data_IF_987392876622
#
_entry.id   IF_987392876622
#
_cell.length_a   1.000
_cell.length_b   1.000
_cell.length_c   1.000
_cell.angle_alpha   90.00
_cell.angle_beta   90.00
_cell.angle_gamma   90.00
#
_symmetry.space_group_name_H-M   'P 1'
#
loop_
_entity.id
_entity.type
_entity.pdbx_description
1 polymer ?
#
# COMPACT_ATOMS: atom_id res chain seq x y z
N UNK A 1 -8.22 8.98 3.11
CA UNK A 1 -7.49 9.41 3.70
C UNK A 1 -5.76 9.01 3.51
N UNK A 2 -4.94 7.74 3.47
CA UNK A 2 -3.67 7.96 3.47
C UNK A 2 -3.27 8.47 2.14
N UNK A 3 -4.09 8.67 0.79
CA UNK A 3 -3.54 9.39 -0.39
C UNK A 3 -3.61 10.67 0.18
N UNK A 4 -4.80 11.34 0.70
CA UNK A 4 -4.86 12.72 1.12
C UNK A 4 -3.29 13.21 2.36
N UNK A 5 -2.95 12.16 3.22
CA UNK A 5 -2.10 12.34 4.24
C UNK A 5 -0.90 12.25 3.54
N UNK A 6 -0.16 11.52 2.50
CA UNK A 6 0.93 11.50 2.02
C UNK A 6 0.83 13.01 0.80
N UNK A 7 0.07 13.42 0.40
CA UNK A 7 -0.35 14.80 -0.26
C UNK A 7 -0.28 15.96 0.43
N UNK A 8 -0.43 15.81 1.56
CA UNK A 8 -0.05 16.76 2.37
C UNK A 8 0.75 17.48 2.96
N UNK A 9 1.65 16.02 3.22
CA UNK A 9 3.13 15.93 3.98
C UNK A 9 3.92 16.22 2.65
N UNK A 10 3.70 16.03 1.52
CA UNK A 10 4.85 16.69 0.29
C UNK A 10 5.77 14.98 0.07
N UNK A 11 5.26 13.68 0.69
CA UNK A 11 5.90 12.83 0.52
C UNK A 11 5.87 12.05 -0.72
N UNK A 12 7.19 11.61 -1.14
CA UNK A 12 7.61 10.90 -2.46
C UNK A 12 7.29 9.58 -2.85
N UNK A 13 7.30 9.03 -1.32
CA UNK A 13 7.89 7.20 -1.14
C UNK A 13 6.40 7.72 -0.12
N UNK A 14 5.75 6.12 -0.49
CA UNK A 14 5.03 5.18 0.06
C UNK A 14 5.78 4.17 0.73
N UNK A 15 5.99 3.45 1.65
CA UNK A 15 6.04 2.76 2.49
C UNK A 15 4.81 1.69 2.54
N UNK A 16 4.56 0.26 2.57
CA UNK A 16 3.71 -0.20 3.10
C UNK A 16 4.11 -1.63 3.63
N UNK A 17 3.66 -2.52 4.79
CA UNK A 17 3.58 -3.62 4.83
C UNK A 17 2.93 -4.76 4.14
N UNK A 18 3.29 -5.45 3.63
CA UNK A 18 2.54 -6.69 3.10
C UNK A 18 2.86 -7.90 4.11
N UNK A 19 2.18 -8.08 4.82
CA UNK A 19 1.72 -9.11 5.71
C UNK A 19 1.16 -10.54 5.17
N UNK A 20 2.55 -11.50 5.21
CA UNK A 20 1.80 -13.10 4.87
C UNK A 20 2.31 -14.16 5.59
N UNK A 21 1.01 -14.20 6.61
CA UNK A 21 1.25 -15.57 7.49
C UNK A 21 -0.01 -16.44 6.59
N UNK A 22 0.20 -17.18 5.87
CA UNK A 22 -1.05 -18.19 5.28
C UNK A 22 -1.24 -17.73 3.78
N UNK A 23 -1.43 -18.34 3.32
CA UNK A 23 -1.80 -18.43 1.65
C UNK A 23 -3.19 -18.30 1.34
N UNK A 24 -4.08 -18.14 2.63
CA UNK A 24 -5.11 -16.96 2.14
C UNK A 24 -4.97 -15.73 2.42
N UNK A 25 -4.29 -15.10 2.83
CA UNK A 25 -4.11 -13.85 2.86
C UNK A 25 -3.78 -12.91 1.14
N UNK A 26 -3.90 -13.64 0.17
CA UNK A 26 -3.41 -13.53 -1.29
C UNK A 26 -5.07 -12.92 -1.90
N UNK A 27 -5.60 -13.83 -1.56
CA UNK A 27 -7.06 -13.45 -1.96
C UNK A 27 -7.68 -12.20 -1.24
N UNK A 28 -6.97 -11.98 -0.29
CA UNK A 28 -7.79 -10.49 0.13
C UNK A 28 -6.37 -9.48 -0.55
N UNK A 29 -5.69 -9.60 -1.41
CA UNK A 29 -4.72 -8.38 -2.30
C UNK A 29 -5.81 -7.88 -3.01
N UNK A 30 -6.98 -8.05 -3.04
CA UNK A 30 -8.65 -7.58 -3.46
C UNK A 30 -9.26 -6.75 -2.31
N UNK A 31 -8.54 -5.36 -1.93
CA UNK A 31 -8.34 -4.33 -0.62
C UNK A 31 -7.69 -3.04 -0.75
N UNK A 32 -6.91 -2.94 0.11
CA UNK A 32 -6.08 -1.61 0.23
C UNK A 32 -4.79 -1.47 -0.01
N UNK A 33 -4.48 -2.56 -0.49
CA UNK A 33 -3.12 -2.60 -1.45
C UNK A 33 -3.33 -2.65 -2.68
N UNK A 34 -4.31 -3.11 -3.68
CA UNK A 34 -4.93 -3.03 -4.93
C UNK A 34 -5.44 -1.81 -4.79
N UNK A 35 -5.84 -0.93 -4.50
CA UNK A 35 -6.76 0.81 -3.99
C UNK A 35 -5.39 1.46 -4.36
N UNK A 36 -4.61 1.24 -3.42
CA UNK A 36 -2.69 1.96 -3.28
C UNK A 36 -1.88 1.74 -4.85
N UNK A 37 -1.84 0.81 -5.21
CA UNK A 37 -1.08 0.43 -6.61
C UNK A 37 -1.74 1.14 -7.27
N UNK A 38 -3.20 1.40 -7.35
CA UNK A 38 -3.96 1.76 -8.54
C UNK A 38 -4.06 3.13 -8.19
N UNK A 39 -3.92 3.60 -7.18
CA UNK A 39 -4.26 5.40 -7.22
C UNK A 39 -3.33 6.36 -6.48
N UNK A 40 -2.44 5.66 -5.87
CA UNK A 40 -0.94 6.49 -5.36
C UNK A 40 -0.82 6.57 -6.55
N UNK A 41 -0.37 8.44 -6.58
CA UNK A 41 0.68 9.37 -7.59
C UNK A 41 2.44 8.79 -7.48
N UNK A 42 2.60 8.33 -6.61
CA UNK A 42 4.16 7.93 -5.82
C UNK A 42 4.32 7.08 -6.11
N UNK A 43 5.98 6.19 -6.12
CA UNK A 43 5.99 5.06 -5.84
C UNK A 43 5.76 4.43 -4.42
N UNK A 44 5.20 3.15 -4.51
CA UNK A 44 4.89 2.47 -2.92
C UNK A 44 5.69 0.99 -3.42
N UNK A 45 6.47 1.28 -1.98
CA UNK A 45 7.49 0.02 -1.45
C UNK A 45 6.78 -1.14 -0.46
N UNK A 46 6.85 -2.20 -0.86
CA UNK A 46 6.29 -3.38 -0.17
C UNK A 46 6.97 -4.07 0.53
N UNK A 47 7.10 -4.17 2.26
CA UNK A 47 7.95 -4.81 2.26
C UNK A 47 7.15 -6.07 3.42
N UNK A 48 7.69 -7.52 3.06
CA UNK A 48 7.27 -8.32 3.34
C UNK A 48 8.36 -9.31 4.15
N UNK A 49 7.85 -9.87 5.26
CA UNK A 49 9.16 -10.52 6.22
C UNK A 49 9.05 -11.98 5.64
#
# INVERSE_FOLDING_TARGET
EIVEAYKSTGSDLLLMGAYSRNRMSQLVFGGVTEYMLKRASIPVLMLHS
#
